data_IF_105840856034
#
_entry.id   IF_105840856034
#
_cell.length_a   1.000
_cell.length_b   1.000
_cell.length_c   1.000
_cell.angle_alpha   90.00
_cell.angle_beta   90.00
_cell.angle_gamma   90.00
#
_symmetry.space_group_name_H-M   'P 1'
#
loop_
_entity.id
_entity.type
_entity.pdbx_description
1 polymer ?
#
# COMPACT_ATOMS: atom_id res chain seq x y z
N UNK A 1 -18.12 9.69 13.54
CA UNK A 1 -17.18 9.04 11.87
C UNK A 1 -16.67 7.51 12.51
N UNK A 2 -16.90 6.54 12.06
CA UNK A 2 -16.59 5.26 12.68
C UNK A 2 -14.60 4.97 11.73
N UNK A 3 -14.06 4.69 13.05
CA UNK A 3 -12.24 4.86 11.85
C UNK A 3 -12.02 2.84 11.17
N UNK A 4 -11.67 3.09 10.60
CA UNK A 4 -11.04 1.67 10.34
C UNK A 4 -9.59 1.76 9.57
N UNK A 5 -8.70 0.80 9.79
CA UNK A 5 -7.76 0.62 9.32
C UNK A 5 -7.17 -0.53 8.52
N UNK A 6 -6.55 -0.55 7.17
CA UNK A 6 -6.16 -2.13 6.27
C UNK A 6 -5.01 -2.09 6.03
N UNK A 7 -4.08 -1.03 6.68
CA UNK A 7 -2.49 -1.04 5.99
C UNK A 7 -2.27 -0.72 7.70
N UNK A 8 -1.43 -1.62 8.32
CA UNK A 8 -0.24 -2.06 8.92
C UNK A 8 0.29 -3.43 9.16
N UNK A 9 1.65 -2.85 9.47
CA UNK A 9 2.93 -4.02 10.04
C UNK A 9 2.98 -4.62 11.04
N UNK A 10 3.31 -5.64 11.90
CA UNK A 10 3.63 -5.79 12.96
C UNK A 10 4.96 -6.62 12.80
N UNK A 11 5.32 -7.25 14.12
CA UNK A 11 6.44 -8.16 14.12
C UNK A 11 6.55 -9.46 13.67
N UNK A 12 5.59 -9.94 12.44
CA UNK A 12 6.06 -10.77 11.18
C UNK A 12 6.60 -10.10 10.27
N UNK A 13 6.75 -9.13 9.95
CA UNK A 13 7.30 -8.07 9.14
C UNK A 13 8.52 -7.22 9.95
N UNK A 14 8.32 -6.12 9.37
CA UNK A 14 9.16 -4.99 10.19
C UNK A 14 8.42 -4.11 11.44
N UNK A 15 7.35 -4.15 11.58
CA UNK A 15 6.70 -3.45 12.53
C UNK A 15 7.29 -3.59 13.79
N UNK A 16 7.49 -2.84 14.75
CA UNK A 16 7.90 -2.71 15.60
C UNK A 16 6.82 -3.01 17.25
N UNK A 17 5.38 -3.80 17.05
CA UNK A 17 5.34 -4.39 18.28
C UNK A 17 4.48 -5.37 17.46
N UNK A 18 3.65 -6.81 18.47
CA UNK A 18 3.03 -7.68 18.36
C UNK A 18 1.79 -7.40 18.15
N UNK A 19 1.01 -8.12 16.85
CA UNK A 19 -0.22 -7.48 16.89
C UNK A 19 -1.41 -7.31 17.67
N UNK A 20 -1.62 -7.50 18.37
CA UNK A 20 -2.38 -6.95 20.33
C UNK A 20 -1.93 -5.90 20.22
N UNK A 21 -1.41 -5.66 20.40
CA UNK A 21 -0.83 -4.03 20.68
C UNK A 21 -1.53 -3.32 19.77
N UNK A 22 -1.67 -2.90 18.63
CA UNK A 22 -2.53 -2.79 17.25
C UNK A 22 -4.05 -2.75 17.80
N UNK A 23 -4.02 -3.89 17.97
CA UNK A 23 -5.79 -3.92 18.51
C UNK A 23 -6.27 -3.19 19.27
N UNK A 24 -5.29 -3.45 20.63
CA UNK A 24 -5.94 -2.57 21.81
C UNK A 24 -5.68 -1.19 21.98
N UNK A 25 -4.75 -0.63 20.90
CA UNK A 25 -4.78 0.87 20.33
C UNK A 25 -5.79 0.49 19.60
N UNK A 26 -6.21 0.34 18.29
CA UNK A 26 -7.25 0.53 17.81
C UNK A 26 -8.36 0.85 18.76
N UNK A 27 -8.68 -0.44 19.61
CA UNK A 27 -10.09 -0.16 20.20
C UNK A 27 -10.13 1.14 21.07
N UNK A 28 -9.16 1.25 21.63
CA UNK A 28 -9.03 2.27 22.99
C UNK A 28 -9.54 4.11 22.32
N UNK A 29 -9.01 3.90 20.64
CA UNK A 29 -9.10 5.23 19.92
C UNK A 29 -10.53 4.93 19.27
N UNK A 30 -11.50 3.28 19.08
CA UNK A 30 -12.83 3.68 18.80
C UNK A 30 -12.84 3.42 16.92
N UNK A 31 -11.86 2.61 16.86
CA UNK A 31 -11.67 1.97 15.90
C UNK A 31 -12.68 0.90 15.55
N UNK A 32 -13.64 0.88 14.87
CA UNK A 32 -14.62 -0.39 14.15
C UNK A 32 -14.29 -1.25 13.50
N UNK A 33 -12.99 -1.33 12.34
CA UNK A 33 -12.59 -2.55 12.05
C UNK A 33 -10.65 -2.62 11.67
N UNK A 34 -10.16 -3.09 11.77
CA UNK A 34 -8.74 -3.14 11.68
C UNK A 34 -8.04 -4.44 10.60
N UNK A 35 -7.40 -4.38 9.86
CA UNK A 35 -6.86 -5.11 9.27
C UNK A 35 -5.26 -4.97 8.94
N UNK A 36 -4.63 -6.11 9.44
CA UNK A 36 -3.33 -6.43 9.41
C UNK A 36 -2.87 -6.38 7.75
N UNK A 37 -1.68 -6.39 7.33
CA UNK A 37 -1.22 -6.45 5.98
C UNK A 37 0.72 -6.24 6.06
N UNK A 38 0.80 -7.12 6.55
CA UNK A 38 2.15 -7.56 6.94
C UNK A 38 2.66 -7.63 5.07
N UNK A 39 3.76 -7.00 5.12
CA UNK A 39 5.05 -7.27 3.88
C UNK A 39 4.69 -8.70 3.51
N UNK A 40 4.19 -9.52 2.55
CA UNK A 40 4.58 -10.62 2.49
C UNK A 40 5.86 -11.41 1.63
N UNK A 41 6.30 -12.66 1.88
CA UNK A 41 7.29 -13.44 1.37
C UNK A 41 7.45 -12.59 0.18
N UNK A 42 9.06 -12.69 -0.41
CA UNK A 42 9.27 -12.67 -1.49
C UNK A 42 10.37 -13.57 -2.10
N UNK A 43 10.80 -13.84 -3.22
CA UNK A 43 11.44 -15.18 -3.69
C UNK A 43 12.59 -15.26 -3.02
N UNK A 44 13.36 -13.99 -2.38
CA UNK A 44 14.07 -13.75 -1.91
C UNK A 44 14.19 -13.10 -0.40
N UNK A 45 15.15 -13.20 0.63
CA UNK A 45 15.57 -13.09 1.91
C UNK A 45 15.70 -11.23 1.88
N UNK A 46 14.96 -10.34 2.80
CA UNK A 46 14.91 -9.18 3.16
C UNK A 46 14.89 -9.05 4.73
N UNK A 47 15.56 -7.61 5.03
CA UNK A 47 15.27 -7.52 6.73
C UNK A 47 13.67 -7.08 7.30
N UNK A 48 12.92 -6.69 6.38
CA UNK A 48 11.59 -6.27 6.74
C UNK A 48 10.62 -7.05 6.18
N UNK A 49 10.50 -8.32 5.25
CA UNK A 49 9.17 -9.07 4.28
C UNK A 49 9.26 -9.90 5.46
N UNK A 50 7.79 -10.67 5.78
CA UNK A 50 7.41 -11.77 6.29
C UNK A 50 8.70 -13.41 5.47
N UNK A 51 8.87 -14.31 6.30
CA UNK A 51 9.12 -15.11 5.80
C UNK A 51 8.17 -16.70 5.23
N UNK A 52 8.40 -17.41 4.54
CA UNK A 52 7.16 -17.91 3.81
C UNK A 52 7.12 -18.95 5.31
N UNK A 53 7.87 -19.56 6.14
CA UNK A 53 7.15 -19.99 7.22
C UNK A 53 6.97 -19.28 8.09
N UNK A 54 6.53 -18.28 8.64
CA UNK A 54 5.52 -17.56 9.38
C UNK A 54 4.88 -17.51 9.09
N UNK A 55 4.35 -17.36 7.71
CA UNK A 55 2.98 -17.41 7.63
C UNK A 55 2.06 -18.06 7.99
N UNK A 56 1.58 -19.46 8.29
CA UNK A 56 0.76 -20.05 9.34
C UNK A 56 0.79 -19.47 10.45
N UNK A 57 1.66 -18.77 11.44
CA UNK A 57 1.93 -18.11 13.00
C UNK A 57 0.91 -16.99 12.59
N UNK A 58 1.39 -16.37 11.68
CA UNK A 58 0.53 -15.11 11.26
C UNK A 58 -0.83 -15.28 11.11
N UNK A 59 -1.43 -15.84 10.45
CA UNK A 59 -2.80 -16.70 10.38
C UNK A 59 -3.47 -17.19 11.55
N UNK A 60 -2.77 -17.85 12.00
CA UNK A 60 -3.16 -18.03 13.33
C UNK A 60 -3.89 -17.06 14.51
N UNK A 61 -2.39 -16.07 14.82
CA UNK A 61 -2.03 -15.13 15.47
C UNK A 61 -3.65 -14.21 15.05
N UNK A 62 -3.49 -13.64 13.86
CA UNK A 62 -4.97 -12.99 13.34
C UNK A 62 -5.93 -13.29 13.90
N UNK A 63 -6.41 -15.01 13.45
CA UNK A 63 -7.30 -15.83 13.64
C UNK A 63 -7.79 -15.66 15.34
N UNK A 64 -6.85 -15.60 15.58
CA UNK A 64 -6.74 -15.85 17.54
C UNK A 64 -7.06 -14.39 17.98
N UNK A 65 -6.83 -13.08 17.50
CA UNK A 65 -7.48 -12.00 17.85
C UNK A 65 -8.59 -11.61 17.42
N UNK A 66 -8.90 -12.07 16.11
CA UNK A 66 -10.38 -11.86 15.87
C UNK A 66 -11.58 -12.46 16.52
N UNK A 67 -11.35 -14.16 17.20
CA UNK A 67 -11.72 -14.63 18.36
C UNK A 67 -11.80 -13.67 19.02
N UNK A 68 -10.69 -13.28 19.89
CA UNK A 68 -10.58 -12.53 21.45
C UNK A 68 -11.49 -11.57 21.64
N UNK A 69 -11.52 -10.49 19.99
CA UNK A 69 -11.84 -9.27 20.16
C UNK A 69 -13.16 -9.12 19.63
N UNK A 70 -13.69 -10.43 18.93
CA UNK A 70 -15.29 -10.13 18.37
C UNK A 70 -16.18 -9.42 19.09
N UNK A 71 -16.33 -9.23 19.97
CA UNK A 71 -17.37 -8.19 20.54
C UNK A 71 -16.87 -6.74 20.18
N UNK A 72 -15.80 -6.07 20.25
CA UNK A 72 -15.57 -4.59 19.96
C UNK A 72 -14.49 -3.84 19.07
N UNK A 73 -14.22 -5.34 18.19
CA UNK A 73 -13.44 -4.74 16.78
C UNK A 73 -13.21 -5.87 15.74
N UNK A 74 -13.80 -5.14 14.83
CA UNK A 74 -13.93 -6.44 13.58
C UNK A 74 -12.26 -6.33 13.19
N UNK A 75 -11.72 -7.63 13.17
CA UNK A 75 -10.04 -8.06 12.78
C UNK A 75 -10.08 -8.67 11.48
N UNK A 76 -9.34 -8.25 10.67
CA UNK A 76 -9.44 -8.51 9.13
C UNK A 76 -7.97 -9.17 8.95
N UNK A 77 -7.16 -10.46 8.17
CA UNK A 77 -5.86 -10.78 7.85
C UNK A 77 -6.20 -9.99 6.27
N UNK A 78 -5.03 -9.62 6.08
CA UNK A 78 -4.82 -8.93 4.24
C UNK A 78 -3.02 -9.64 4.32
N UNK A 79 -2.70 -9.14 3.65
CA UNK A 79 -1.17 -9.12 2.73
C UNK A 79 -0.59 -7.93 2.34
N UNK A 80 0.14 -7.06 2.30
CA UNK A 80 0.68 -5.96 1.25
C UNK A 80 1.63 -7.33 0.78
N UNK A 81 1.20 -7.23 -1.02
CA UNK A 81 2.37 -8.10 -1.52
C UNK A 81 2.73 -7.20 -2.68
N UNK A 82 4.14 -7.29 -3.05
CA UNK A 82 4.71 -6.67 -4.13
C UNK A 82 4.28 -7.77 -4.98
N UNK A 83 4.19 -6.75 -6.66
CA UNK A 83 4.40 -7.28 -7.79
C UNK A 83 5.70 -7.14 -8.51
N UNK A 84 6.70 -8.18 -8.91
CA UNK A 84 7.85 -8.31 -8.93
C UNK A 84 7.91 -8.26 -10.66
N UNK A 85 7.51 -9.37 -10.86
CA UNK A 85 6.99 -9.78 -12.14
C UNK A 85 5.76 -10.59 -12.83
N UNK A 86 5.51 -11.37 -14.17
CA UNK A 86 4.44 -12.03 -13.99
C UNK A 86 4.71 -13.10 -13.62
N UNK A 87 6.17 -13.63 -12.69
CA UNK A 87 6.08 -15.08 -12.23
C UNK A 87 5.87 -15.29 -10.74
N UNK A 88 6.24 -13.57 -9.83
CA UNK A 88 5.81 -13.40 -9.12
C UNK A 88 5.15 -12.37 -8.31
N UNK A 89 3.59 -12.39 -8.11
CA UNK A 89 2.51 -10.99 -7.62
C UNK A 89 1.37 -11.73 -7.04
N UNK A 90 0.37 -10.85 -6.71
CA UNK A 90 -0.46 -11.21 -6.18
C UNK A 90 -1.38 -12.23 -6.45
N UNK A 91 -1.71 -12.61 -7.91
CA UNK A 91 -2.37 -13.35 -8.75
C UNK A 91 -1.84 -14.68 -8.85
N UNK A 92 -0.62 -15.17 -8.27
CA UNK A 92 -0.49 -16.86 -8.34
C UNK A 92 -1.04 -17.71 -7.24
N UNK A 93 -0.83 -18.66 -7.45
CA UNK A 93 -2.22 -19.67 -6.43
C UNK A 93 -1.28 -19.33 -5.16
N UNK A 94 -0.18 -19.51 -4.88
CA UNK A 94 0.27 -19.43 -3.34
C UNK A 94 -0.34 -18.32 -2.58
N UNK A 95 -0.68 -17.00 -3.09
CA UNK A 95 -1.18 -15.96 -2.62
C UNK A 95 -3.00 -16.02 -2.61
N UNK A 96 -3.24 -16.78 -3.69
CA UNK A 96 -4.58 -16.59 -3.79
C UNK A 96 -5.38 -17.68 -2.93
N UNK A 97 -4.75 -19.19 -2.35
CA UNK A 97 -5.07 -20.17 -2.11
C UNK A 97 -5.33 -19.62 -0.30
N UNK A 98 -4.46 -18.67 -0.27
CA UNK A 98 -4.58 -17.83 1.46
C UNK A 98 -5.67 -16.97 2.28
N UNK A 99 -5.78 -18.31 3.38
CA UNK A 99 -7.54 -17.19 3.84
C UNK A 99 -7.24 -16.00 4.14
N UNK A 100 -6.93 -15.03 3.25
CA UNK A 100 -6.98 -13.60 3.22
C UNK A 100 -8.33 -12.80 3.02
N UNK A 101 -8.70 -12.24 4.13
CA UNK A 101 -9.73 -11.01 3.83
C UNK A 101 -9.57 -10.13 2.71
N UNK A 102 -8.57 -9.75 2.73
CA UNK A 102 -7.88 -8.92 1.13
C UNK A 102 -6.69 -8.62 1.15
N UNK A 103 -6.27 -8.25 -0.29
CA UNK A 103 -5.20 -8.40 -0.99
C UNK A 103 -4.91 -6.27 -1.45
N UNK A 104 -3.21 -6.08 -0.76
CA UNK A 104 -2.71 -4.89 -0.62
C UNK A 104 -1.52 -5.13 -2.02
N UNK A 105 -2.25 -4.71 -3.07
CA UNK A 105 -0.46 -4.60 -4.17
C UNK A 105 0.18 -3.33 -4.13
N UNK A 106 1.90 -3.76 -4.31
CA UNK A 106 2.13 -2.55 -3.92
C UNK A 106 3.81 -3.06 -4.98
N UNK A 107 4.31 -1.92 -4.75
CA UNK A 107 5.68 -2.13 -5.65
C UNK A 107 6.61 -1.25 -4.87
N UNK A 108 7.43 -2.23 -3.80
CA UNK A 108 8.75 -1.32 -3.22
C UNK A 108 9.77 -1.68 -4.03
N UNK A 109 10.15 -2.97 -5.30
CA UNK A 109 11.09 -3.01 -5.64
C UNK A 109 10.73 -3.43 -7.41
N UNK A 110 12.20 -2.64 -8.15
CA UNK A 110 11.82 -2.68 -9.87
C UNK A 110 12.83 -3.92 -9.81
N UNK A 111 12.73 -4.87 -10.79
CA UNK A 111 13.66 -5.74 -11.69
C UNK A 111 14.31 -5.68 -12.17
N UNK A 112 15.86 -5.42 -12.45
CA UNK A 112 16.63 -4.94 -13.54
C UNK A 112 17.02 -6.39 -14.18
N UNK A 113 16.72 -7.29 -13.83
CA UNK A 113 17.28 -8.74 -14.47
C UNK A 113 15.85 -9.75 -14.44
N UNK A 114 16.12 -10.84 -14.96
CA UNK A 114 14.87 -12.10 -14.89
C UNK A 114 15.73 -12.73 -13.90
N UNK A 115 15.88 -12.92 -13.28
CA UNK A 115 16.77 -13.32 -12.25
C UNK A 115 15.94 -12.61 -11.06
N UNK A 116 15.24 -12.95 -10.47
CA UNK A 116 14.28 -12.47 -8.76
C UNK A 116 15.21 -13.06 -7.92
N UNK A 117 16.79 -12.05 -7.51
CA UNK A 117 17.38 -12.00 -6.34
C UNK A 117 17.39 -10.08 -5.87
N UNK A 118 18.13 -10.31 -4.89
CA UNK A 118 17.95 -9.32 -3.66
C UNK A 118 18.66 -8.06 -4.71
N UNK A 119 20.12 -8.88 -5.48
CA UNK A 119 20.99 -7.74 -6.06
C UNK A 119 20.59 -7.35 -7.33
N UNK A 120 19.25 -7.78 -7.93
CA UNK A 120 19.00 -7.70 -9.35
C UNK A 120 17.56 -6.56 -8.95
N UNK A 121 17.45 -6.23 -7.30
CA UNK A 121 16.32 -5.36 -7.11
C UNK A 121 16.58 -3.96 -7.19
N UNK A 122 15.87 -2.41 -7.66
CA UNK A 122 16.33 -1.32 -7.40
C UNK A 122 14.68 -1.13 -6.33
N UNK A 123 15.31 -1.09 -4.72
CA UNK A 123 14.26 -0.58 -4.34
C UNK A 123 14.22 1.30 -4.58
N UNK A 124 12.97 1.14 -4.71
CA UNK A 124 12.00 2.27 -4.74
C UNK A 124 12.25 3.63 -3.50
N UNK A 125 11.74 3.08 -2.27
CA UNK A 125 11.34 3.94 -1.27
C UNK A 125 12.41 3.98 -0.35
N UNK A 126 13.43 2.92 -0.05
CA UNK A 126 15.25 2.94 0.42
C UNK A 126 15.56 4.59 1.20
N UNK A 127 16.79 4.24 1.14
CA UNK A 127 17.77 5.87 1.10
C UNK A 127 17.79 6.46 -0.03
N UNK A 128 17.33 7.78 0.17
CA UNK A 128 17.79 8.50 -1.45
C UNK A 128 19.26 7.92 -1.85
N UNK A 129 20.33 8.15 -1.40
CA UNK A 129 21.28 7.39 -1.94
C UNK A 129 21.21 6.31 -2.66
N UNK A 130 20.76 5.05 -2.52
CA UNK A 130 20.29 4.01 -2.51
C UNK A 130 19.69 3.69 -4.06
N UNK A 131 18.79 4.81 -3.86
CA UNK A 131 18.07 5.39 -5.23
C UNK A 131 18.74 6.02 -6.22
N UNK A 132 19.71 6.90 -5.81
CA UNK A 132 19.94 7.58 -6.95
C UNK A 132 21.23 6.75 -7.22
N UNK A 133 21.93 6.21 -6.46
CA UNK A 133 23.08 5.24 -7.26
C UNK A 133 22.26 3.82 -7.62
N UNK A 134 21.11 3.90 -8.11
CA UNK A 134 20.29 2.96 -8.76
C UNK A 134 19.70 3.60 -10.37
N UNK A 135 19.83 5.22 -9.65
CA UNK A 135 19.09 5.90 -11.25
C UNK A 135 20.30 5.72 -11.95
N UNK A 136 21.92 5.83 -11.34
CA UNK A 136 22.83 5.61 -12.16
C UNK A 136 23.31 4.94 -12.77
N UNK A 137 23.15 3.64 -12.33
CA UNK A 137 23.66 2.49 -12.51
C UNK A 137 22.97 1.36 -13.20
N UNK A 138 21.13 1.93 -13.48
CA UNK A 138 20.16 0.81 -14.23
C UNK A 138 19.42 1.84 -14.93
N UNK A 139 19.36 2.89 -14.99
CA UNK A 139 18.88 3.99 -15.59
C UNK A 139 19.51 5.03 -16.01
N UNK A 140 20.24 5.03 -17.01
CA UNK A 140 21.49 6.03 -17.43
C UNK A 140 21.50 7.55 -16.84
N UNK A 141 21.35 7.36 -15.27
CA UNK A 141 21.40 8.70 -14.84
C UNK A 141 20.17 9.58 -15.22
N UNK A 142 18.89 8.77 -15.70
CA UNK A 142 17.56 9.45 -16.03
C UNK A 142 16.61 9.22 -15.37
N UNK A 143 16.65 9.94 -13.78
CA UNK A 143 15.55 9.85 -13.15
C UNK A 143 14.02 9.16 -13.62
N UNK A 144 13.87 9.76 -15.20
CA UNK A 144 12.49 9.66 -15.79
C UNK A 144 12.43 8.39 -16.30
N UNK A 145 13.49 7.30 -16.47
CA UNK A 145 13.42 6.36 -17.18
C UNK A 145 13.25 5.44 -15.90
N UNK A 146 13.60 5.44 -14.79
CA UNK A 146 12.94 5.02 -13.41
C UNK A 146 11.25 4.94 -12.78
N UNK A 147 10.94 6.29 -12.96
CA UNK A 147 9.52 7.00 -13.16
C UNK A 147 9.20 6.26 -13.94
N UNK A 148 9.40 5.96 -15.57
CA UNK A 148 8.47 5.18 -16.42
C UNK A 148 8.32 4.09 -16.04
N UNK A 149 9.42 3.10 -15.72
CA UNK A 149 9.50 1.73 -15.06
C UNK A 149 8.50 1.57 -13.73
N UNK A 150 8.41 2.16 -13.00
CA UNK A 150 7.55 2.38 -11.89
C UNK A 150 5.93 1.88 -12.11
N UNK A 151 5.86 3.33 -12.93
CA UNK A 151 4.49 3.17 -13.55
C UNK A 151 4.10 1.86 -14.49
N UNK A 152 4.63 1.66 -15.43
CA UNK A 152 4.49 0.38 -16.18
C UNK A 152 4.45 -0.60 -15.39
N UNK A 153 5.28 -1.11 -14.43
CA UNK A 153 5.05 -2.28 -13.19
C UNK A 153 3.83 -2.30 -12.62
N UNK A 154 3.55 -0.94 -12.10
CA UNK A 154 2.05 -0.96 -11.17
C UNK A 154 1.21 -1.49 -12.26
N UNK A 155 0.64 -0.80 -13.91
CA UNK A 155 0.04 -1.14 -14.81
C UNK A 155 -0.09 -2.70 -15.13
N UNK A 156 1.19 -3.76 -15.07
CA UNK A 156 1.23 -4.88 -15.00
C UNK A 156 0.65 -5.46 -13.84
N UNK A 157 0.76 -4.98 -12.16
CA UNK A 157 0.24 -5.21 -11.21
C UNK A 157 -1.09 -5.46 -11.45
N UNK A 158 -1.71 -3.98 -11.83
CA UNK A 158 -3.38 -3.99 -11.73
C UNK A 158 -3.70 -4.86 -12.92
N UNK A 159 -3.15 -4.91 -14.16
CA UNK A 159 -3.25 -5.94 -15.31
C UNK A 159 -3.30 -7.47 -14.76
N UNK A 160 -2.96 -7.97 -13.93
CA UNK A 160 -2.24 -9.53 -13.45
C UNK A 160 -3.65 -9.42 -12.44
N UNK A 161 -4.07 -8.28 -12.05
CA UNK A 161 -5.39 -9.01 -10.60
C UNK A 161 -4.57 -9.79 -9.00
N UNK A 162 -5.59 -10.28 -8.76
CA UNK A 162 -4.92 -10.81 -7.62
C UNK A 162 -5.34 -10.27 -6.51
N UNK A 163 -5.60 -8.84 -6.42
CA UNK A 163 -5.99 -7.75 -5.52
C UNK A 163 -7.04 -7.09 -5.23
N UNK A 164 -7.36 -6.45 -4.18
CA UNK A 164 -8.21 -5.33 -4.03
C UNK A 164 -8.18 -4.23 -3.84
N UNK A 165 -6.82 -3.98 -3.51
CA UNK A 165 -6.45 -2.37 -2.59
C UNK A 165 -4.86 -2.03 -3.79
N UNK A 166 -5.52 -1.24 -4.48
CA UNK A 166 -3.83 -0.14 -4.75
C UNK A 166 -3.20 0.42 -3.94
N UNK A 167 -1.53 -0.21 -2.90
CA UNK A 167 -1.31 0.74 -2.13
C UNK A 167 -0.21 1.53 -2.68
N UNK A 168 -0.07 3.00 -1.80
CA UNK A 168 0.62 3.83 -2.30
C UNK A 168 0.89 4.52 -3.51
N UNK A 169 0.35 4.06 -3.95
CA UNK A 169 0.40 4.23 -5.79
C UNK A 169 1.19 5.13 -6.71
N UNK A 170 1.68 6.34 -6.17
CA UNK A 170 2.32 7.54 -6.08
C UNK A 170 3.96 7.38 -5.43
N UNK A 171 4.19 6.03 -4.68
CA UNK A 171 5.19 6.33 -3.65
C UNK A 171 6.74 6.58 -3.87
N UNK A 172 6.86 6.16 -5.80
CA UNK A 172 8.03 6.52 -6.45
C UNK A 172 8.28 8.21 -6.32
N UNK A 173 7.65 9.25 -6.17
CA UNK A 173 7.56 10.65 -5.38
C UNK A 173 8.44 10.52 -4.64
N UNK A 174 8.55 10.01 -3.66
CA UNK A 174 9.20 10.33 -1.82
C UNK A 174 10.73 10.44 -2.13
N UNK A 175 11.16 9.64 -3.37
CA UNK A 175 12.78 10.16 -3.72
C UNK A 175 12.71 10.74 -4.88
N UNK A 176 12.33 10.68 -6.15
CA UNK A 176 12.11 11.48 -6.93
C UNK A 176 12.11 13.39 -6.97
N UNK A 177 11.16 13.07 -6.61
CA UNK A 177 11.22 14.62 -5.93
C UNK A 177 12.35 15.28 -5.56
N UNK A 178 13.42 14.65 -5.27
CA UNK A 178 15.06 15.46 -4.58
C UNK A 178 16.13 15.81 -6.41
N UNK A 179 15.10 15.22 -7.20
CA UNK A 179 15.82 15.61 -8.37
C UNK A 179 15.17 16.98 -8.98
N UNK A 180 16.20 17.95 -9.39
CA UNK A 180 15.59 19.32 -10.18
C UNK A 180 15.27 19.44 -11.50
N UNK A 181 14.51 18.48 -12.09
CA UNK A 181 14.03 17.79 -13.00
C UNK A 181 12.83 17.53 -12.87
N UNK A 182 12.34 16.75 -11.87
CA UNK A 182 11.40 16.22 -11.67
C UNK A 182 10.32 17.21 -11.07
N UNK A 183 9.32 16.97 -11.91
CA UNK A 183 8.01 17.97 -12.10
C UNK A 183 6.31 17.19 -12.50
N UNK A 184 5.97 16.53 -11.84
CA UNK A 184 4.69 16.33 -11.55
C UNK A 184 3.66 16.16 -12.58
N UNK A 185 3.64 17.90 -13.37
CA UNK A 185 2.54 17.99 -13.83
C UNK A 185 3.25 18.22 -15.31
N UNK A 186 4.40 17.58 -15.22
CA UNK A 186 5.15 17.49 -16.74
C UNK A 186 4.53 15.83 -17.59
N UNK A 187 4.40 16.07 -18.94
CA UNK A 187 3.93 14.80 -19.79
C UNK A 187 4.77 13.63 -19.31
N UNK A 188 5.53 13.32 -18.92
CA UNK A 188 6.60 12.31 -18.75
C UNK A 188 6.10 11.53 -17.46
N UNK A 189 6.16 12.39 -16.72
CA UNK A 189 5.22 11.74 -15.01
C UNK A 189 3.69 11.70 -15.25
N UNK A 190 2.73 12.73 -15.65
CA UNK A 190 1.59 12.67 -15.84
C UNK A 190 0.65 12.05 -16.85
N UNK A 191 1.17 11.90 -17.67
CA UNK A 191 0.73 10.74 -18.78
C UNK A 191 0.74 9.32 -18.53
N UNK A 192 2.12 8.75 -17.98
CA UNK A 192 2.11 7.28 -17.30
C UNK A 192 1.24 7.07 -15.96
N UNK A 193 0.70 8.34 -15.18
CA UNK A 193 0.46 8.38 -14.20
C UNK A 193 -0.86 8.59 -14.31
N UNK A 194 -1.60 8.90 -15.27
CA UNK A 194 -2.82 8.95 -15.58
C UNK A 194 -3.38 7.65 -16.80
N UNK A 195 -2.62 6.98 -17.27
CA UNK A 195 -2.54 5.96 -17.82
C UNK A 195 -3.63 4.51 -17.06
N UNK A 196 -2.12 4.57 -15.92
CA UNK A 196 -2.68 3.65 -15.00
C UNK A 196 -4.07 3.54 -14.04
N UNK A 197 -3.95 4.94 -13.74
CA UNK A 197 -5.01 5.49 -12.86
C UNK A 197 -6.38 5.12 -13.16
N UNK A 198 -6.61 5.06 -14.80
CA UNK A 198 -7.54 4.57 -15.88
C UNK A 198 -8.05 3.11 -15.53
N UNK A 199 -6.74 2.17 -15.61
CA UNK A 199 -7.40 1.13 -15.07
C UNK A 199 -7.53 0.14 -13.72
N UNK A 200 -7.50 1.86 -12.71
CA UNK A 200 -7.78 1.05 -11.42
C UNK A 200 -9.58 0.85 -11.46
N UNK A 201 -10.65 1.80 -11.86
CA UNK A 201 -12.24 1.44 -12.16
C UNK A 201 -12.20 0.53 -12.73
N UNK A 202 -11.56 -0.34 -14.28
CA UNK A 202 -12.08 -0.58 -15.17
C UNK A 202 -11.66 -2.68 -14.60
N UNK A 203 -10.89 -2.28 -13.57
CA UNK A 203 -11.02 -3.42 -12.80
C UNK A 203 -11.35 -3.94 -11.36
N UNK A 204 -12.19 -3.12 -10.82
CA UNK A 204 -13.05 -3.37 -9.93
C UNK A 204 -11.88 -2.44 -8.94
N UNK A 205 -10.71 -2.37 -9.15
CA UNK A 205 -9.86 -2.23 -7.76
C UNK A 205 -10.78 -0.82 -6.93
N UNK A 206 -9.90 -0.84 -5.51
CA UNK A 206 -9.74 0.52 -4.78
C UNK A 206 -8.70 1.20 -4.57
N UNK A 207 -8.09 2.46 -4.23
CA UNK A 207 -6.79 2.74 -3.84
C UNK A 207 -7.31 3.27 -2.49
N UNK A 208 -5.92 3.41 -1.54
CA UNK A 208 -5.65 3.47 -0.06
C UNK A 208 -5.27 5.09 -0.47
N UNK A 209 -5.88 5.82 0.49
CA UNK A 209 -5.02 7.00 0.73
C UNK A 209 -4.22 7.38 2.09
N UNK A 210 -2.66 6.78 1.54
CA UNK A 210 -2.00 6.37 2.89
C UNK A 210 -1.25 7.47 3.66
N UNK A 211 -1.41 7.56 4.97
CA UNK A 211 -1.06 8.78 5.62
C UNK A 211 0.50 8.51 6.36
N UNK A 212 0.92 7.64 5.87
CA UNK A 212 2.51 7.14 6.16
C UNK A 212 3.41 8.32 6.44
N UNK A 213 3.90 9.12 5.39
CA UNK A 213 4.28 10.58 5.99
C UNK A 213 3.94 11.59 6.21
N UNK A 214 2.47 11.89 6.63
CA UNK A 214 1.93 13.26 7.00
C UNK A 214 2.72 13.60 8.26
N UNK A 215 3.39 13.09 9.08
CA UNK A 215 3.67 14.15 10.69
C UNK A 215 4.72 14.35 10.12
N UNK A 216 5.71 13.37 9.33
CA UNK A 216 7.12 13.76 8.61
C UNK A 216 7.03 15.07 7.78
N UNK A 217 6.39 14.92 6.39
CA UNK A 217 6.34 15.39 5.51
C UNK A 217 4.98 16.18 4.96
N UNK A 218 3.73 16.40 5.83
CA UNK A 218 2.13 16.50 5.24
C UNK A 218 2.27 15.84 3.95
N UNK A 219 3.02 14.53 3.92
CA UNK A 219 2.43 14.35 2.02
C UNK A 219 1.46 12.82 2.46
N UNK A 220 0.50 12.51 1.75
CA UNK A 220 -0.35 11.68 1.33
C UNK A 220 0.21 10.73 0.07
N UNK A 221 0.18 9.29 0.06
CA UNK A 221 -0.32 9.02 -1.32
C UNK A 221 -1.66 8.31 -1.62
N UNK A 222 -2.10 8.43 -2.96
CA UNK A 222 -1.58 9.77 -3.80
C UNK A 222 -1.59 10.52 -3.59
N UNK A 223 -0.38 11.22 -3.83
CA UNK A 223 -0.41 13.19 -3.54
C UNK A 223 -2.10 13.69 -3.63
N UNK A 224 -2.01 14.27 -2.76
CA UNK A 224 -3.40 15.22 -2.83
C UNK A 224 -3.88 15.78 -4.09
N UNK A 225 -3.13 16.48 -5.15
CA UNK A 225 -3.63 16.81 -6.27
C UNK A 225 -4.20 15.64 -7.67
N UNK A 226 -4.03 14.62 -7.14
CA UNK A 226 -5.27 13.36 -7.64
C UNK A 226 -6.17 13.22 -6.85
N UNK A 227 -6.44 13.78 -5.94
CA UNK A 227 -7.92 13.09 -5.37
C UNK A 227 -9.13 13.92 -6.22
N UNK A 228 -9.27 14.74 -6.33
CA UNK A 228 -10.08 15.31 -7.20
C UNK A 228 -10.26 14.62 -8.61
N UNK A 229 -9.39 14.04 -9.32
CA UNK A 229 -9.46 13.37 -10.63
C UNK A 229 -10.22 11.69 -10.25
N UNK A 230 -9.33 11.24 -9.00
CA UNK A 230 -9.77 10.28 -8.27
C UNK A 230 -11.03 9.63 -8.19
N UNK A 231 -11.87 11.09 -8.05
CA UNK A 231 -13.13 11.62 -7.60
C UNK A 231 -14.33 11.46 -8.51
N UNK A 232 -13.64 12.28 -9.61
CA UNK A 232 -14.47 12.27 -10.84
C UNK A 232 -14.35 11.27 -11.48
N UNK A 233 -13.34 10.15 -11.47
CA UNK A 233 -13.50 8.78 -12.49
C UNK A 233 -14.11 7.64 -11.25
N UNK A 234 -14.79 8.19 -10.22
CA UNK A 234 -15.40 6.95 -9.34
C UNK A 234 -14.73 5.93 -8.58
N UNK A 235 -12.95 6.76 -8.36
CA UNK A 235 -12.08 5.25 -7.99
C UNK A 235 -12.78 5.07 -6.60
N UNK A 236 -13.26 4.11 -5.76
CA UNK A 236 -13.62 3.96 -4.52
C UNK A 236 -12.09 4.20 -3.80
N UNK A 237 -11.86 4.72 -2.79
CA UNK A 237 -11.25 5.15 -1.85
C UNK A 237 -11.05 4.76 -0.27
N UNK A 238 -10.18 4.17 0.25
CA UNK A 238 -10.12 4.25 1.88
C UNK A 238 -8.78 4.49 2.58
N UNK A 239 -9.05 5.27 3.75
CA UNK A 239 -7.79 6.06 4.47
C UNK A 239 -7.07 4.87 5.27
N UNK A 240 -5.66 4.91 5.09
CA UNK A 240 -4.66 3.53 5.71
C UNK A 240 -3.69 4.69 6.41
N UNK A 241 -3.10 3.69 7.24
CA UNK A 241 -1.97 4.57 8.22
C UNK A 241 -0.68 3.94 7.93
N UNK A 242 -0.34 2.80 7.15
CA UNK A 242 0.87 2.07 6.67
C UNK A 242 1.73 2.12 7.97
N UNK A 243 0.91 1.94 9.23
CA UNK A 243 2.13 2.03 10.31
C UNK A 243 2.64 0.96 10.60
N UNK A 244 3.84 1.48 11.41
CA UNK A 244 4.31 0.40 11.72
C UNK A 244 4.49 0.34 13.60
N UNK A 245 4.03 1.22 13.94
CA UNK A 245 3.83 1.60 15.62
C UNK A 245 2.50 1.84 16.16
N UNK A 246 1.81 1.23 16.69
CA UNK A 246 0.41 1.05 17.32
C UNK A 246 0.11 2.73 17.43
N UNK A 247 0.90 3.71 18.16
CA UNK A 247 0.97 5.17 18.65
C UNK A 247 0.69 6.13 17.22
N UNK A 248 0.93 5.16 15.67
CA UNK A 248 1.02 5.91 14.53
C UNK A 248 -0.77 5.47 13.75
N UNK A 249 -1.23 4.62 14.23
CA UNK A 249 -2.46 4.14 13.62
C UNK A 249 -3.77 5.03 12.75
N UNK A 250 -3.60 6.12 13.88
CA UNK A 250 -4.93 7.46 13.70
C UNK A 250 -3.51 8.79 13.11
N UNK A 251 -2.19 8.31 12.64
CA UNK A 251 -1.58 9.80 12.39
C UNK A 251 -2.15 9.81 11.10
N UNK A 252 -2.28 11.42 11.04
CA UNK A 252 -2.55 12.07 9.30
C UNK A 252 -4.23 11.70 8.73
N UNK A 253 -4.77 10.83 9.69
CA UNK A 253 -6.05 9.94 9.22
C UNK A 253 -7.41 11.45 8.83
N UNK A 254 -7.02 12.52 10.23
CA UNK A 254 -8.18 13.18 10.28
C UNK A 254 -7.88 14.49 9.19
N UNK A 255 -6.78 14.46 8.66
CA UNK A 255 -6.51 15.99 7.56
C UNK A 255 -6.70 14.83 6.45
N UNK A 256 -6.74 13.30 5.94
CA UNK A 256 -6.79 13.02 5.04
C UNK A 256 -8.16 12.83 4.84
N UNK A 257 -9.00 12.30 5.52
CA UNK A 257 -10.39 12.80 5.29
C UNK A 257 -11.25 14.34 4.95
N UNK A 258 -10.45 15.28 5.46
CA UNK A 258 -10.78 16.52 5.35
C UNK A 258 -10.22 16.81 3.52
N UNK A 259 -9.19 16.65 3.40
CA UNK A 259 -8.69 16.21 2.17
C UNK A 259 -10.04 16.08 1.12
N UNK A 260 -10.34 14.60 1.43
CA UNK A 260 -11.10 14.03 0.72
C UNK A 260 -12.53 14.74 0.65
N UNK A 261 -12.80 15.04 1.91
CA UNK A 261 -13.84 15.89 1.85
C UNK A 261 -14.09 17.04 0.90
N UNK A 262 -12.97 17.74 0.59
CA UNK A 262 -12.18 18.93 -0.05
C UNK A 262 -12.37 18.55 -1.62
N UNK A 263 -11.96 17.74 -2.08
CA UNK A 263 -11.78 16.87 -3.37
C UNK A 263 -13.26 16.17 -3.43
N UNK A 264 -14.27 16.30 -2.83
CA UNK A 264 -15.90 16.32 -3.02
C UNK A 264 -16.39 14.46 -3.48
N UNK A 265 -15.25 13.83 -2.41
CA UNK A 265 -15.73 12.59 -2.09
C UNK A 265 -16.90 12.42 -0.87
N UNK A 266 -17.70 11.32 -0.68
CA UNK A 266 -18.78 11.31 0.18
C UNK A 266 -18.86 10.48 0.78
N UNK A 267 -17.52 9.57 0.66
CA UNK A 267 -17.97 8.17 1.27
C UNK A 267 -16.65 7.54 1.13
N UNK A 268 -15.67 6.71 2.14
CA UNK A 268 -14.87 5.73 1.51
C UNK A 268 -15.47 4.32 1.83
N UNK A 269 -14.74 3.29 0.64
CA UNK A 269 -14.97 2.09 0.84
C UNK A 269 -14.18 1.25 2.52
N UNK A 270 -14.94 0.51 3.00
CA UNK A 270 -14.83 0.15 4.40
C UNK A 270 -15.37 -1.42 4.40
N UNK A 271 -14.43 -2.63 4.77
CA UNK A 271 -14.58 -4.04 5.73
C UNK A 271 -16.21 -3.54 6.97
N UNK A 272 -17.47 -4.40 6.08
CA UNK A 272 -18.27 -4.51 7.03
C UNK A 272 -19.09 -5.86 6.98
N UNK A 273 -18.30 -6.47 8.52
CA UNK A 273 -19.07 -7.94 8.04
C UNK A 273 -18.28 -9.10 7.05
N UNK A 274 -16.89 -8.63 6.72
CA UNK A 274 -16.28 -9.29 5.77
C UNK A 274 -17.14 -8.68 4.05
N UNK A 275 -17.95 -7.71 4.25
CA UNK A 275 -17.55 -7.03 2.52
C UNK A 275 -18.15 -5.56 2.41
N UNK A 276 -17.39 -5.28 1.21
CA UNK A 276 -16.80 -3.51 1.26
C UNK A 276 -17.91 -2.97 0.77
N UNK A 277 -17.91 -2.04 1.27
CA UNK A 277 -19.34 -1.01 1.66
C UNK A 277 -18.59 0.30 1.55
N UNK A 278 -19.44 1.18 1.16
CA UNK A 278 -19.57 2.50 1.06
C UNK A 278 -20.25 3.05 2.35
N UNK A 279 -19.21 4.05 3.33
CA UNK A 279 -19.52 4.31 4.50
C UNK A 279 -19.09 5.96 4.22
N UNK A 280 -20.13 6.58 4.69
CA UNK A 280 -20.43 8.39 4.53
C UNK A 280 -19.37 9.01 5.47
N UNK A 281 -18.49 9.82 4.75
CA UNK A 281 -17.25 10.71 5.03
C UNK A 281 -17.89 11.47 5.90
#
# INVERSE_FOLDING_TARGET
MQLSNYHSHCTFCDGRSIPEDFVRFAITHGFRAYGFSSHSPLPFETFWNMSKDDMPEYLQEINRLKQKYSDQLEIYAGLEIDYLDETYNASIPYFQELPLDYRIGSIHFLPVSERLVEENMVCIDGSFREYAHSVERHFEGDVRLLVKRFFDTTMKMIEAGGIDIVGHMDKIYMNGQKYEIFNFEEDWYRKPFEAFLDLVPEKGLMVEVNTKNWTKKKELYPRVEYLSRMREMNIPVMVNSDCHYPDLVNDGRKEAFKLLKQAGFKSTRELVKGKWQDIAL
#
